data_IF_095339670274
#
_entry.id   IF_095339670274
#
_cell.length_a   1.000
_cell.length_b   1.000
_cell.length_c   1.000
_cell.angle_alpha   90.00
_cell.angle_beta   90.00
_cell.angle_gamma   90.00
#
_symmetry.space_group_name_H-M   'P 1'
#
loop_
_entity.id
_entity.type
_entity.pdbx_description
1 polymer ?
#
# COMPACT_ATOMS: atom_id res chain seq x y z
N UNK A 1 -22.53 13.03 0.87
CA UNK A 1 -22.27 14.01 1.46
C UNK A 1 -20.93 13.22 1.94
N UNK A 2 -19.33 14.23 1.72
CA UNK A 2 -18.45 13.89 2.26
C UNK A 2 -18.54 14.01 3.64
N UNK A 3 -18.07 12.49 4.12
CA UNK A 3 -17.69 12.35 5.46
C UNK A 3 -16.67 13.32 5.78
N UNK A 4 -16.48 14.43 6.07
CA UNK A 4 -15.43 14.78 6.70
C UNK A 4 -14.10 14.38 7.26
N UNK A 5 -13.22 14.29 7.51
CA UNK A 5 -12.07 13.37 7.66
C UNK A 5 -12.26 14.23 9.10
N UNK A 6 -12.85 13.41 10.19
CA UNK A 6 -12.34 13.76 11.66
C UNK A 6 -10.99 13.14 12.31
N UNK A 7 -10.48 14.43 12.63
CA UNK A 7 -8.92 14.00 13.11
C UNK A 7 -9.22 12.54 14.48
N UNK A 8 -10.25 12.30 15.14
CA UNK A 8 -10.58 11.04 15.84
C UNK A 8 -10.06 10.00 15.33
N UNK A 9 -10.54 10.04 13.85
CA UNK A 9 -11.34 8.51 13.16
C UNK A 9 -9.79 8.16 12.46
N UNK A 10 -9.18 9.56 12.23
CA UNK A 10 -7.79 9.02 11.79
C UNK A 10 -6.95 8.29 12.59
N UNK A 11 -6.86 8.89 13.68
CA UNK A 11 -5.90 8.83 14.82
C UNK A 11 -5.75 7.14 15.21
N UNK A 12 -7.17 6.27 14.96
CA UNK A 12 -7.27 5.04 14.81
C UNK A 12 -6.67 4.40 14.32
N UNK A 13 -6.19 4.78 12.89
CA UNK A 13 -5.68 3.92 11.97
C UNK A 13 -3.87 4.15 12.08
N UNK A 14 -3.05 2.94 11.85
CA UNK A 14 -2.11 2.66 12.36
C UNK A 14 -0.95 3.97 11.80
N UNK A 15 -0.84 4.46 10.45
CA UNK A 15 -0.73 5.27 10.07
C UNK A 15 -0.70 6.43 10.88
N UNK A 16 -1.61 6.55 11.09
CA UNK A 16 -1.55 8.45 11.62
C UNK A 16 -1.88 8.32 13.58
N UNK A 17 -1.45 6.84 13.74
CA UNK A 17 -1.39 6.79 15.19
C UNK A 17 -0.39 7.66 16.53
N UNK A 18 0.78 8.78 15.55
CA UNK A 18 1.83 9.32 16.38
C UNK A 18 1.56 10.72 16.27
N UNK A 19 0.48 11.24 15.11
CA UNK A 19 0.28 12.53 14.48
C UNK A 19 -0.72 12.93 15.74
N UNK A 20 -0.81 14.56 16.33
CA UNK A 20 -1.39 15.14 17.48
C UNK A 20 -2.76 15.81 16.44
N UNK A 21 -4.00 15.97 16.82
CA UNK A 21 -4.66 16.51 15.90
C UNK A 21 -4.51 17.79 15.18
N UNK A 22 -3.76 18.98 16.06
CA UNK A 22 -3.44 20.23 15.49
C UNK A 22 -2.81 19.51 13.98
N UNK A 23 -1.86 18.46 13.99
CA UNK A 23 -0.88 18.06 12.75
C UNK A 23 -1.83 17.33 12.12
N UNK A 24 -2.63 16.54 12.30
CA UNK A 24 -3.82 16.03 11.64
C UNK A 24 -4.51 16.57 10.87
N UNK A 25 -5.20 17.94 11.38
CA UNK A 25 -5.88 18.81 10.86
C UNK A 25 -4.92 19.61 9.75
N UNK A 26 -4.17 19.52 9.99
CA UNK A 26 -3.14 20.25 8.80
C UNK A 26 -2.85 18.98 7.58
N UNK A 27 -2.88 18.05 7.91
CA UNK A 27 -2.53 16.48 6.97
C UNK A 27 -3.84 16.57 5.82
N UNK A 28 -5.09 16.94 6.42
CA UNK A 28 -6.42 17.04 6.20
C UNK A 28 -6.50 18.14 5.09
N UNK A 29 -6.20 19.56 5.70
CA UNK A 29 -5.99 20.39 4.43
C UNK A 29 -5.23 20.75 3.24
N UNK A 30 -4.05 19.43 3.37
CA UNK A 30 -3.16 19.86 2.24
C UNK A 30 -3.34 18.49 1.20
N UNK A 31 -4.43 17.60 1.51
CA UNK A 31 -4.91 16.35 1.31
C UNK A 31 -6.05 15.98 0.64
N UNK A 32 -5.83 15.40 -0.75
CA UNK A 32 -7.31 14.88 -1.56
C UNK A 32 -8.06 13.63 -0.53
N UNK A 33 -9.39 13.88 -0.53
CA UNK A 33 -10.06 12.45 -0.22
C UNK A 33 -10.33 12.05 -2.00
N UNK A 34 -10.14 10.54 -1.93
CA UNK A 34 -10.27 10.20 -3.16
C UNK A 34 -11.99 8.60 -2.63
N UNK A 35 -12.54 8.33 -3.19
CA UNK A 35 -13.24 7.24 -3.36
C UNK A 35 -13.21 6.62 -4.61
N UNK A 36 -12.87 5.38 -4.64
CA UNK A 36 -13.14 4.56 -5.59
C UNK A 36 -14.06 3.70 -5.82
N UNK A 37 -14.61 3.06 -6.70
CA UNK A 37 -15.53 2.08 -6.95
C UNK A 37 -15.44 0.78 -6.79
N UNK A 38 -15.66 -0.31 -6.81
CA UNK A 38 -15.42 -1.92 -6.78
C UNK A 38 -14.70 -1.92 -7.70
N UNK A 39 -13.52 -2.61 -8.08
CA UNK A 39 -12.47 -2.72 -9.09
C UNK A 39 -12.20 -1.88 -9.65
N UNK A 40 -12.41 -0.37 -9.07
CA UNK A 40 -11.12 0.44 -10.04
C UNK A 40 -10.54 0.80 -9.85
N UNK A 41 -9.75 0.94 -11.15
CA UNK A 41 -8.27 1.01 -10.85
C UNK A 41 -7.64 2.09 -10.36
N UNK A 42 -6.64 2.29 -9.38
CA UNK A 42 -5.89 3.72 -9.08
C UNK A 42 -4.52 3.99 -9.97
N UNK A 43 -4.17 2.62 -10.02
CA UNK A 43 -2.87 2.63 -11.07
C UNK A 43 -3.03 1.35 -12.08
N UNK A 44 -1.74 1.37 -12.93
CA UNK A 44 -1.95 0.19 -13.73
C UNK A 44 -0.37 -0.50 -13.78
N UNK A 45 0.08 -1.89 -13.80
CA UNK A 45 0.75 -1.99 -14.12
C UNK A 45 1.40 -1.26 -15.76
N UNK A 46 2.99 -1.46 -15.86
CA UNK A 46 3.81 -0.95 -16.76
C UNK A 46 3.62 0.80 -17.22
N UNK A 47 2.67 1.11 -16.17
CA UNK A 47 2.32 2.46 -16.47
C UNK A 47 2.98 3.44 -15.83
N UNK A 48 3.35 4.74 -16.92
CA UNK A 48 3.97 5.76 -16.19
C UNK A 48 3.26 6.96 -16.00
N UNK A 49 1.80 6.71 -16.56
CA UNK A 49 0.67 8.13 -17.14
C UNK A 49 -0.09 7.96 -15.17
N UNK A 50 -0.30 7.20 -14.58
CA UNK A 50 -0.95 7.25 -13.60
C UNK A 50 -0.35 8.64 -12.14
N UNK A 51 -1.90 8.47 -11.30
CA UNK A 51 -1.01 9.88 -10.27
C UNK A 51 0.35 9.12 -9.69
N UNK A 52 0.78 10.22 -9.19
CA UNK A 52 1.91 9.90 -8.15
C UNK A 52 1.67 10.42 -6.89
N UNK A 53 0.48 9.63 -5.71
CA UNK A 53 0.50 10.34 -4.45
C UNK A 53 1.25 9.02 -4.03
N UNK A 54 1.54 9.94 -2.68
CA UNK A 54 1.03 9.09 -1.05
C UNK A 54 -0.54 8.57 -0.85
N UNK A 55 -0.87 7.66 -0.31
CA UNK A 55 -2.14 7.32 -0.02
C UNK A 55 -2.32 6.36 1.22
N UNK A 56 -3.18 6.39 1.79
CA UNK A 56 -3.53 5.88 2.80
C UNK A 56 -4.76 5.59 3.10
N UNK A 57 -5.05 4.08 3.08
CA UNK A 57 -6.89 3.56 3.07
C UNK A 57 -7.35 3.93 4.21
N UNK A 58 -8.64 4.71 4.14
CA UNK A 58 -9.28 4.88 5.16
C UNK A 58 -10.56 4.11 5.44
N UNK A 59 -11.44 3.51 4.20
CA UNK A 59 -12.07 2.32 4.37
C UNK A 59 -11.69 1.49 3.32
N UNK A 60 -12.92 0.40 3.41
CA UNK A 60 -12.33 -0.49 2.24
C UNK A 60 -11.33 -1.24 2.04
N UNK A 61 -10.76 -1.85 1.23
CA UNK A 61 -9.29 -2.46 1.03
C UNK A 61 -8.86 -2.07 -0.81
N UNK A 62 -7.53 -2.03 -0.46
CA UNK A 62 -7.11 -1.93 -1.69
C UNK A 62 -6.13 -3.06 -2.15
N UNK A 63 -6.03 -3.75 -3.84
CA UNK A 63 -5.28 -4.79 -3.96
C UNK A 63 -4.27 -4.43 -4.94
N UNK A 64 -2.87 -4.48 -4.63
CA UNK A 64 -1.76 -4.67 -5.39
C UNK A 64 -1.70 -6.16 -6.34
N UNK A 65 -1.97 -6.21 -7.21
CA UNK A 65 -2.11 -6.91 -8.23
C UNK A 65 -0.80 -7.19 -9.35
N UNK A 66 -0.32 -8.46 -9.36
CA UNK A 66 0.92 -8.33 -10.30
C UNK A 66 0.18 -9.55 -11.78
N UNK A 67 0.20 -9.74 -12.93
CA UNK A 67 0.07 -10.16 -14.14
C UNK A 67 1.11 -10.83 -13.92
N UNK A 68 1.00 -12.24 -14.38
CA UNK A 68 1.86 -13.80 -13.99
C UNK A 68 1.63 -14.06 -16.04
N UNK A 69 2.19 -15.36 -16.10
CA UNK A 69 2.11 -15.87 -17.57
C UNK A 69 0.93 -16.25 -17.86
N UNK A 70 0.53 -15.69 -19.00
CA UNK A 70 -0.67 -15.65 -19.24
C UNK A 70 -1.41 -14.61 -18.67
N UNK A 71 -3.19 -15.12 -18.33
CA UNK A 71 -4.03 -14.38 -18.03
C UNK A 71 -4.30 -14.42 -16.39
N UNK A 72 -3.56 -14.99 -15.90
CA UNK A 72 -3.53 -15.41 -14.38
C UNK A 72 -2.81 -14.09 -13.42
N UNK A 73 -3.52 -13.55 -12.62
CA UNK A 73 -2.87 -12.38 -11.82
C UNK A 73 -3.11 -12.80 -10.70
N UNK A 74 -2.31 -12.43 -9.65
CA UNK A 74 -1.54 -12.75 -8.47
C UNK A 74 -1.73 -11.34 -7.43
N UNK A 75 -2.65 -11.34 -6.14
CA UNK A 75 -2.57 -10.44 -5.48
C UNK A 75 -1.18 -10.43 -4.74
N UNK A 76 -0.37 -9.76 -4.73
CA UNK A 76 0.79 -9.47 -4.11
C UNK A 76 0.45 -8.96 -2.40
N UNK A 77 -0.14 -8.19 -2.38
CA UNK A 77 -0.30 -7.12 -1.00
C UNK A 77 -2.12 -6.74 -0.97
N UNK A 78 -2.60 -6.86 0.12
CA UNK A 78 -3.95 -6.54 0.44
C UNK A 78 -3.79 -4.84 1.40
N UNK A 79 -3.87 -4.05 1.22
CA UNK A 79 -3.93 -2.43 2.07
C UNK A 79 -5.58 -2.42 2.73
N UNK A 80 -5.24 -2.24 3.98
CA UNK A 80 -6.48 -1.92 4.93
C UNK A 80 -6.35 -0.76 5.53
N UNK A 81 -7.34 -0.50 6.32
CA UNK A 81 -7.82 0.78 6.96
C UNK A 81 -6.51 0.85 7.82
N UNK A 82 -5.77 2.12 7.62
CA UNK A 82 -4.45 2.54 7.67
C UNK A 82 -3.46 1.93 7.27
N UNK A 83 -3.14 1.65 6.51
CA UNK A 83 -2.25 1.20 5.71
C UNK A 83 -2.00 1.94 4.51
N UNK A 84 -0.32 2.11 4.27
CA UNK A 84 -0.08 3.29 3.42
C UNK A 84 0.58 2.54 1.96
N UNK A 85 0.22 3.43 1.17
CA UNK A 85 0.77 2.69 -0.43
C UNK A 85 1.27 4.01 -1.25
N UNK A 86 1.53 3.08 -2.88
CA UNK A 86 2.20 4.77 -3.83
C UNK A 86 3.02 5.32 -3.60
N UNK A 87 3.76 4.63 -2.33
CA UNK A 87 5.48 5.04 -2.30
C UNK A 87 5.99 4.67 -3.47
N UNK A 88 6.18 3.54 -3.82
CA UNK A 88 6.67 2.88 -4.60
C UNK A 88 7.11 3.36 -6.66
N UNK A 89 5.92 4.48 -6.61
CA UNK A 89 6.03 5.21 -7.68
C UNK A 89 5.83 6.69 -7.22
N UNK A 90 6.12 6.91 -6.06
CA UNK A 90 6.01 8.40 -5.61
C UNK A 90 7.34 8.84 -5.42
N UNK A 91 8.75 7.94 -5.36
CA UNK A 91 9.74 8.76 -5.05
C UNK A 91 11.13 8.59 -6.34
N UNK A 92 10.18 7.53 -7.30
CA UNK A 92 11.06 7.14 -8.29
C UNK A 92 10.06 7.70 -9.37
N UNK A 93 10.62 7.85 -10.99
CA UNK A 93 9.84 7.63 -11.82
C UNK A 93 9.59 6.94 -13.13
N UNK A 94 9.63 5.64 -12.17
CA UNK A 94 9.75 4.13 -12.92
C UNK A 94 7.83 4.39 -13.16
N UNK A 95 7.57 3.05 -14.47
CA UNK A 95 6.96 2.54 -14.43
C UNK A 95 5.92 1.81 -13.05
N UNK A 96 4.78 1.68 -12.97
CA UNK A 96 4.06 1.23 -11.72
C UNK A 96 4.08 -0.40 -12.21
N UNK A 97 5.15 -1.10 -11.08
CA UNK A 97 5.09 -2.62 -11.06
C UNK A 97 4.06 -3.21 -10.68
N UNK A 98 3.10 -3.02 -10.37
CA UNK A 98 1.56 -3.64 -10.09
C UNK A 98 0.79 -2.59 -10.63
N UNK A 99 -0.58 -3.28 -10.65
CA UNK A 99 -1.81 -2.53 -10.89
C UNK A 99 -2.04 -2.28 -9.07
N UNK A 100 -3.13 -1.52 -9.29
CA UNK A 100 -3.75 -1.39 -7.56
C UNK A 100 -4.96 -1.38 -8.07
N UNK A 101 -6.10 -1.66 -7.39
CA UNK A 101 -7.36 -2.05 -7.85
C UNK A 101 -7.96 -1.89 -6.37
N UNK A 102 -9.48 -0.89 -6.29
CA UNK A 102 -10.16 -1.41 -5.19
C UNK A 102 -11.20 -2.53 -4.75
N UNK A 103 -11.31 -2.79 -3.82
CA UNK A 103 -11.86 -4.08 -3.61
C UNK A 103 -13.12 -3.42 -2.34
N UNK A 104 -14.32 -3.53 -2.94
CA UNK A 104 -15.43 -3.10 -2.80
C UNK A 104 -15.63 -1.53 -3.00
N UNK A 105 -16.02 -1.01 -2.21
CA UNK A 105 -16.18 0.87 -1.99
C UNK A 105 -15.31 1.35 -1.17
N UNK A 106 -14.14 2.05 -1.77
CA UNK A 106 -12.83 2.10 -0.99
C UNK A 106 -12.67 3.82 -0.44
N UNK A 107 -12.11 3.97 0.29
CA UNK A 107 -12.10 5.89 0.22
C UNK A 107 -10.21 5.87 0.94
N UNK A 108 -9.69 6.78 0.28
CA UNK A 108 -8.12 6.88 0.63
C UNK A 108 -8.20 8.53 0.87
N UNK A 109 -6.97 8.86 1.54
CA UNK A 109 -6.26 10.08 2.03
C UNK A 109 -5.00 10.21 1.07
N UNK A 110 -4.51 11.30 0.37
CA UNK A 110 -3.90 10.90 -0.85
C UNK A 110 -3.50 12.72 -0.76
N UNK A 111 -1.98 11.98 -0.83
CA UNK A 111 -0.88 13.33 -0.72
C UNK A 111 0.14 13.41 -1.76
N UNK A 112 -0.08 14.54 -2.93
CA UNK A 112 0.59 14.54 -4.37
C UNK A 112 2.15 15.19 -3.67
N UNK A 113 2.91 14.83 -4.70
CA UNK A 113 4.72 15.50 -4.51
C UNK A 113 4.35 16.85 -4.72
N UNK A 114 3.61 17.49 -5.04
CA UNK A 114 4.30 18.80 -4.61
C UNK A 114 3.30 19.36 -3.13
N UNK A 115 2.18 18.87 -2.57
CA UNK A 115 1.53 18.88 -1.78
C UNK A 115 2.62 18.37 -0.16
N UNK A 116 3.38 17.33 -0.82
CA UNK A 116 4.11 16.96 0.11
C UNK A 116 5.81 17.67 0.06
N UNK A 117 5.74 17.96 -1.12
CA UNK A 117 6.77 18.96 -1.20
C UNK A 117 7.06 20.48 -0.22
N UNK A 118 5.62 21.07 -0.49
CA UNK A 118 5.16 22.18 0.35
C UNK A 118 5.15 21.80 1.42
N UNK A 119 4.77 20.43 2.30
CA UNK A 119 4.54 19.97 3.88
C UNK A 119 5.98 20.28 4.39
N UNK A 120 7.15 19.63 3.44
CA UNK A 120 8.17 19.56 3.75
C UNK A 120 9.08 21.10 3.79
N UNK A 121 8.25 22.17 3.15
CA UNK A 121 8.66 23.34 3.06
C UNK A 121 8.53 24.14 4.25
N UNK A 122 7.14 24.26 4.59
CA UNK A 122 6.33 25.16 5.61
C UNK A 122 6.54 24.17 6.67
N UNK A 123 6.29 23.13 7.10
CA UNK A 123 6.00 22.51 8.33
C UNK A 123 6.95 20.93 8.35
N UNK A 124 8.67 21.00 8.27
CA UNK A 124 9.33 20.00 8.51
C UNK A 124 9.12 19.04 9.32
N UNK A 125 8.85 19.36 10.45
CA UNK A 125 8.78 18.34 11.58
C UNK A 125 7.71 17.49 11.41
N UNK A 126 6.37 18.10 10.77
CA UNK A 126 5.05 17.16 10.15
C UNK A 126 5.45 16.47 8.96
N UNK A 127 6.41 16.58 8.19
CA UNK A 127 6.74 15.83 6.92
C UNK A 127 7.89 15.01 7.76
N UNK A 128 9.01 15.12 7.96
CA UNK A 128 9.86 14.09 9.29
C UNK A 128 8.80 12.86 9.80
N UNK A 129 7.90 13.13 10.80
CA UNK A 129 6.78 12.25 10.94
C UNK A 129 6.10 11.69 9.60
N UNK A 130 5.52 12.50 8.60
CA UNK A 130 5.09 11.58 7.44
C UNK A 130 6.09 10.38 6.93
N UNK A 131 7.10 10.74 6.80
CA UNK A 131 8.15 9.92 6.23
C UNK A 131 8.76 8.96 7.35
N UNK A 132 8.68 8.91 8.55
CA UNK A 132 9.05 8.06 9.63
C UNK A 132 7.83 6.88 9.85
N UNK A 133 6.46 7.33 9.78
CA UNK A 133 5.15 6.84 9.56
C UNK A 133 5.10 5.79 8.04
N UNK A 134 5.64 6.48 7.10
CA UNK A 134 5.78 5.27 5.73
C UNK A 134 7.22 4.32 6.11
N UNK A 135 7.98 4.81 6.64
CA UNK A 135 9.36 3.88 7.40
C UNK A 135 9.09 2.88 7.73
N UNK A 136 8.43 3.24 9.34
CA UNK A 136 7.43 1.67 9.86
C UNK A 136 6.79 0.84 9.23
N UNK A 137 5.64 1.66 8.61
CA UNK A 137 5.04 0.99 7.51
C UNK A 137 5.62 -0.04 6.49
N UNK A 138 6.87 0.28 6.10
CA UNK A 138 7.95 -0.55 5.00
C UNK A 138 8.02 -1.58 5.59
N UNK A 139 8.87 -1.09 6.57
CA UNK A 139 9.80 -2.22 7.84
C UNK A 139 8.77 -3.21 8.08
N UNK A 140 7.56 -3.10 8.46
CA UNK A 140 6.69 -3.89 9.10
C UNK A 140 5.77 -4.69 7.88
N UNK A 141 5.90 -4.41 6.46
CA UNK A 141 5.83 -4.66 5.33
C UNK A 141 6.86 -5.50 4.85
N UNK A 142 7.82 -5.33 4.85
CA UNK A 142 8.96 -6.56 4.92
C UNK A 142 9.51 -7.24 5.17
N UNK A 143 8.95 -7.33 6.69
CA UNK A 143 8.73 -7.99 8.11
C UNK A 143 8.66 -9.46 7.13
N UNK A 144 6.72 -8.96 6.72
CA UNK A 144 5.75 -9.85 6.23
C UNK A 144 6.01 -10.93 5.23
N UNK A 145 6.65 -9.98 4.17
CA UNK A 145 6.98 -10.24 3.01
C UNK A 145 8.43 -11.48 3.52
N UNK A 146 9.12 -11.14 4.17
CA UNK A 146 10.55 -11.96 4.30
C UNK A 146 9.83 -13.30 5.04
N UNK A 147 8.68 -13.11 5.68
CA UNK A 147 8.32 -14.33 6.54
C UNK A 147 7.72 -15.23 5.63
N UNK A 148 6.57 -14.50 4.76
CA UNK A 148 5.99 -15.35 3.63
C UNK A 148 6.50 -15.84 2.21
N UNK A 149 7.81 -15.83 2.25
CA UNK A 149 9.25 -16.04 1.20
C UNK A 149 9.83 -17.11 1.97
N UNK A 150 9.99 -16.99 3.36
CA UNK A 150 10.45 -18.48 4.00
C UNK A 150 9.84 -19.27 4.44
N UNK A 151 8.28 -19.41 4.64
CA UNK A 151 7.64 -20.04 4.33
C UNK A 151 7.23 -20.75 3.10
N UNK A 152 7.43 -20.52 2.07
CA UNK A 152 6.73 -20.71 0.73
C UNK A 152 8.63 -21.44 0.33
N UNK A 153 9.70 -21.18 0.43
CA UNK A 153 11.11 -21.72 0.24
C UNK A 153 11.04 -23.56 0.95
N UNK A 154 10.64 -23.28 2.22
CA UNK A 154 10.25 -24.47 3.13
C UNK A 154 9.31 -25.50 2.89
N UNK A 155 8.54 -24.80 2.13
CA UNK A 155 7.25 -25.84 1.36
C UNK A 155 8.00 -26.37 0.33
N UNK A 156 8.20 -25.35 -0.50
CA UNK A 156 8.79 -26.19 -1.61
C UNK A 156 9.96 -27.33 -1.34
N UNK A 157 10.82 -27.00 -0.21
CA UNK A 157 12.01 -28.15 0.41
C UNK A 157 11.26 -29.54 0.55
N UNK A 158 10.31 -29.60 1.69
CA UNK A 158 9.25 -30.43 1.98
C UNK A 158 8.69 -31.30 0.65
N UNK A 159 8.25 -30.23 -0.32
CA UNK A 159 7.88 -30.95 -1.56
C UNK A 159 8.27 -31.75 -1.89
N UNK A 160 9.49 -31.24 -2.55
CA UNK A 160 10.91 -32.15 -3.01
C UNK A 160 11.33 -33.45 -2.11
N UNK A 161 11.31 -33.60 -1.06
CA UNK A 161 11.68 -34.44 0.15
C UNK A 161 10.22 -35.26 0.05
N UNK A 162 9.22 -34.85 -0.41
CA UNK A 162 7.78 -35.52 -0.11
C UNK A 162 8.05 -36.55 -1.81
N UNK A 163 8.23 -35.92 -2.90
CA UNK A 163 8.44 -36.27 -4.23
C UNK A 163 9.44 -37.47 -4.43
N UNK A 164 10.45 -37.57 -3.51
CA UNK A 164 11.46 -38.40 -3.41
C UNK A 164 11.53 -39.84 -3.10
N UNK A 165 10.22 -39.61 -1.75
CA UNK A 165 9.96 -40.65 -1.25
C UNK A 165 8.64 -41.74 -1.98
N UNK A 166 8.10 -40.69 -2.91
CA UNK A 166 6.78 -41.72 -3.75
C UNK A 166 7.58 -42.55 -4.27
N UNK A 167 6.91 -44.13 -4.60
CA UNK A 167 7.27 -44.53 -5.31
C UNK A 167 6.92 -44.71 -6.77
N UNK A 168 7.97 -43.78 -7.06
CA UNK A 168 7.61 -43.57 -8.87
C UNK A 168 8.89 -44.06 -9.48
N UNK A 169 9.67 -45.13 -9.49
CA UNK A 169 10.33 -46.06 -10.76
C UNK A 169 10.47 -47.40 -9.70
N UNK A 170 9.76 -48.34 -9.83
CA UNK A 170 9.78 -49.48 -10.33
C UNK A 170 9.42 -50.17 -11.21
N UNK A 171 9.15 -49.55 -12.47
CA UNK A 171 8.34 -50.39 -13.56
C UNK A 171 10.16 -49.87 -14.76
#
# INVERSE_FOLDING_TARGET
MATALHPDHLRRLGFFREFTPPELRRLAALADLRTYRDGELLGTEGTRRQRRTLYVVLQGELEYVKRVRGEHATVLVTLRPGDVGGFLTFFNDDPSPVSVRSVGRSRVFEIGRREFQALMADHPSLAAKVLQALLRATVARLDRFLGQMAATSAWVLEMEQHLRTLPLAQT
#
